data_IF_270614176951
#
_entry.id   IF_270614176951
#
_cell.length_a   1.000
_cell.length_b   1.000
_cell.length_c   1.000
_cell.angle_alpha   90.00
_cell.angle_beta   90.00
_cell.angle_gamma   90.00
#
_symmetry.space_group_name_H-M   'P 1'
#
loop_
_entity.id
_entity.type
_entity.pdbx_description
1 polymer ?
#
# COMPACT_ATOMS: atom_id res chain seq x y z
N UNK A 1 22.60 -9.11 13.48
CA UNK A 1 22.67 -7.85 12.83
C UNK A 1 22.30 -7.09 14.23
N UNK A 2 21.00 -6.91 13.63
CA UNK A 2 20.51 -5.32 14.37
C UNK A 2 20.48 -5.33 15.97
N UNK A 3 20.06 -6.44 16.84
CA UNK A 3 20.59 -7.07 18.07
C UNK A 3 22.29 -6.76 18.40
N UNK A 4 23.56 -6.94 17.91
CA UNK A 4 24.55 -6.91 17.90
C UNK A 4 25.03 -5.71 18.00
N UNK A 5 24.57 -4.33 16.65
CA UNK A 5 24.48 -3.23 16.45
C UNK A 5 24.08 -2.66 17.66
N UNK A 6 22.89 -3.30 18.66
CA UNK A 6 22.55 -1.91 19.62
C UNK A 6 23.14 -2.48 20.86
N UNK A 7 23.81 -3.93 21.05
CA UNK A 7 24.69 -3.78 22.09
C UNK A 7 26.39 -3.28 21.66
N UNK A 8 26.59 -2.69 20.87
CA UNK A 8 28.19 -2.09 20.37
C UNK A 8 28.76 -3.40 19.88
N UNK A 9 28.23 -4.80 20.09
CA UNK A 9 29.13 -5.66 19.47
C UNK A 9 29.52 -5.64 17.73
N UNK A 10 30.70 -4.94 17.57
CA UNK A 10 31.23 -4.93 15.75
C UNK A 10 31.24 -6.00 15.18
N UNK A 11 32.05 -6.87 16.11
CA UNK A 11 32.43 -8.24 15.36
C UNK A 11 30.87 -8.81 14.65
N UNK A 12 30.09 -9.16 16.25
CA UNK A 12 28.92 -9.92 15.75
C UNK A 12 28.15 -9.55 14.55
N UNK A 13 28.05 -8.02 14.61
CA UNK A 13 27.68 -7.26 13.77
C UNK A 13 27.91 -7.47 12.49
N UNK A 14 29.36 -7.38 11.97
CA UNK A 14 30.06 -7.77 10.92
C UNK A 14 29.76 -9.43 10.79
N UNK A 15 29.90 -10.37 11.12
CA UNK A 15 29.49 -11.26 10.83
C UNK A 15 27.90 -11.62 10.58
N UNK A 16 27.18 -11.44 11.48
CA UNK A 16 25.48 -11.40 10.81
C UNK A 16 25.29 -10.69 9.89
N UNK A 17 25.70 -9.60 9.25
CA UNK A 17 25.60 -9.01 8.47
C UNK A 17 26.45 -9.60 7.15
N UNK A 18 27.38 -10.98 6.97
CA UNK A 18 28.35 -11.19 6.20
C UNK A 18 27.10 -12.62 5.95
N UNK A 19 26.68 -13.01 6.60
CA UNK A 19 25.51 -14.42 6.92
C UNK A 19 24.55 -14.02 6.31
N UNK A 20 23.53 -12.61 6.54
CA UNK A 20 22.53 -12.24 5.74
C UNK A 20 22.68 -11.73 4.36
N UNK A 21 24.04 -11.27 3.69
CA UNK A 21 24.60 -10.56 2.40
C UNK A 21 24.22 -12.45 1.78
N UNK A 22 25.19 -13.21 2.31
CA UNK A 22 25.42 -14.80 1.88
C UNK A 22 23.76 -15.63 1.08
N UNK A 23 22.91 -15.26 2.21
CA UNK A 23 21.54 -16.03 1.85
C UNK A 23 20.94 -15.26 1.48
N UNK A 24 20.93 -13.90 1.11
CA UNK A 24 20.93 -13.04 -0.08
C UNK A 24 21.03 -13.14 -1.74
N UNK A 25 22.76 -13.40 -1.20
CA UNK A 25 22.95 -13.74 -2.91
C UNK A 25 22.96 -15.38 -3.06
N UNK A 26 22.59 -15.90 -2.41
CA UNK A 26 21.97 -17.38 -2.72
C UNK A 26 20.23 -17.71 -2.86
N UNK A 27 19.86 -17.27 -2.61
CA UNK A 27 18.10 -16.81 -3.05
C UNK A 27 18.15 -16.54 -4.83
N UNK A 28 18.73 -15.16 -4.66
CA UNK A 28 18.90 -14.07 -5.98
C UNK A 28 19.83 -15.49 -6.92
N UNK A 29 20.60 -16.08 -6.44
CA UNK A 29 21.44 -16.93 -7.51
C UNK A 29 20.44 -18.10 -8.02
N UNK A 30 19.73 -18.99 -7.04
CA UNK A 30 19.04 -19.97 -7.25
C UNK A 30 17.93 -20.00 -7.09
N UNK A 31 16.79 -18.62 -6.79
CA UNK A 31 15.19 -19.30 -6.60
C UNK A 31 14.94 -17.98 -7.79
N UNK A 32 15.96 -16.69 -8.09
CA UNK A 32 15.11 -15.35 -8.96
C UNK A 32 15.15 -16.35 -10.65
N UNK A 33 14.08 -16.05 -11.06
CA UNK A 33 14.12 -15.99 -12.82
C UNK A 33 14.12 -14.75 -13.28
N UNK A 34 15.24 -14.13 -14.10
CA UNK A 34 15.21 -12.49 -14.32
C UNK A 34 13.93 -12.46 -15.32
N UNK A 35 14.38 -13.20 -16.12
CA UNK A 35 12.96 -12.85 -17.28
C UNK A 35 11.33 -13.22 -16.93
N UNK A 36 11.07 -13.69 -15.75
CA UNK A 36 10.04 -13.78 -14.87
C UNK A 36 10.09 -12.67 -13.66
N UNK A 37 10.66 -11.72 -13.48
CA UNK A 37 11.04 -10.70 -12.73
C UNK A 37 10.51 -11.06 -11.14
N UNK A 38 10.77 -12.69 -10.70
CA UNK A 38 9.98 -13.14 -9.31
C UNK A 38 10.82 -14.15 -9.34
N UNK A 39 10.93 -14.62 -7.67
CA UNK A 39 11.46 -15.70 -7.02
C UNK A 39 10.23 -17.38 -7.12
N UNK A 40 10.84 -18.28 -8.12
CA UNK A 40 10.17 -19.07 -7.63
C UNK A 40 10.76 -20.24 -6.72
N UNK A 41 9.75 -21.11 -6.29
CA UNK A 41 10.55 -22.11 -5.52
C UNK A 41 10.92 -23.21 -6.44
N UNK A 42 11.70 -24.54 -5.62
CA UNK A 42 12.77 -25.31 -6.52
C UNK A 42 11.78 -26.26 -5.76
N UNK A 43 11.93 -27.96 -6.57
CA UNK A 43 11.12 -29.35 -5.92
C UNK A 43 12.28 -29.79 -5.46
N UNK A 44 12.38 -31.14 -4.50
CA UNK A 44 13.38 -31.85 -3.97
C UNK A 44 14.86 -32.19 -5.34
N UNK A 45 13.86 -32.34 -6.73
CA UNK A 45 14.75 -32.97 -8.04
C UNK A 45 15.74 -31.41 -8.27
N UNK A 46 15.48 -30.25 -7.70
CA UNK A 46 16.18 -29.01 -7.67
C UNK A 46 15.33 -28.60 -8.98
N UNK A 47 14.13 -28.96 -9.61
CA UNK A 47 13.49 -27.55 -10.62
C UNK A 47 12.33 -27.16 -10.33
N UNK A 48 12.28 -25.84 -10.92
CA UNK A 48 11.06 -24.71 -10.83
C UNK A 48 9.95 -25.36 -10.60
N UNK A 49 8.81 -24.73 -9.52
CA UNK A 49 7.92 -24.94 -9.43
C UNK A 49 7.50 -24.10 -10.15
N UNK A 50 6.64 -23.92 -11.08
CA UNK A 50 6.12 -22.85 -11.87
C UNK A 50 4.54 -23.01 -11.25
N UNK A 51 4.65 -21.88 -10.11
CA UNK A 51 3.80 -21.39 -9.05
C UNK A 51 4.22 -19.61 -9.12
N UNK A 52 3.45 -19.12 -9.49
CA UNK A 52 3.55 -17.72 -9.19
C UNK A 52 2.79 -16.98 -7.27
N UNK A 53 3.74 -16.98 -6.71
CA UNK A 53 3.06 -16.83 -5.15
C UNK A 53 3.19 -15.63 -4.25
N UNK A 54 2.41 -14.97 -3.20
CA UNK A 54 2.89 -14.25 -2.67
C UNK A 54 4.18 -14.16 -1.61
N UNK A 55 4.95 -15.37 -1.67
CA UNK A 55 6.23 -15.08 -0.79
C UNK A 55 7.17 -14.08 -1.44
N UNK A 56 7.08 -13.67 -2.82
CA UNK A 56 7.88 -12.65 -3.03
C UNK A 56 7.68 -11.23 -2.05
N UNK A 57 6.63 -11.19 -1.68
CA UNK A 57 6.36 -10.22 -0.82
C UNK A 57 7.33 -10.37 0.63
N UNK A 58 7.39 -11.41 1.13
CA UNK A 58 7.99 -12.00 1.87
C UNK A 58 9.77 -11.60 1.92
N UNK A 59 9.73 -12.20 0.89
CA UNK A 59 11.25 -12.12 0.10
C UNK A 59 11.76 -10.52 0.40
N UNK A 60 10.86 -9.72 -0.34
CA UNK A 60 11.13 -7.96 0.14
C UNK A 60 10.98 -7.94 1.61
N UNK A 61 9.86 -8.58 2.29
CA UNK A 61 9.91 -7.97 3.79
C UNK A 61 11.13 -8.27 4.45
N UNK A 62 12.04 -9.21 3.92
CA UNK A 62 13.38 -9.82 4.30
C UNK A 62 14.73 -8.87 3.76
N UNK A 63 14.27 -7.94 2.88
CA UNK A 63 15.46 -7.05 2.24
C UNK A 63 16.26 -8.35 1.50
N UNK A 64 15.44 -8.94 0.79
CA UNK A 64 15.96 -10.21 0.15
C UNK A 64 16.09 -10.02 -1.43
N UNK A 65 15.77 -8.66 -1.64
CA UNK A 65 15.57 -8.27 -3.09
C UNK A 65 16.83 -7.40 -3.37
N UNK A 66 17.42 -6.86 -4.53
CA UNK A 66 17.48 -5.31 -4.98
C UNK A 66 16.63 -4.49 -4.83
N UNK A 67 16.76 -3.15 -5.16
CA UNK A 67 15.88 -2.28 -5.19
C UNK A 67 15.27 -2.55 -6.35
N UNK A 68 15.88 -3.02 -8.41
CA UNK A 68 15.49 -3.35 -9.11
C UNK A 68 14.20 -4.09 -9.40
N UNK A 69 14.84 -5.53 -8.23
CA UNK A 69 14.32 -6.72 -8.40
C UNK A 69 12.46 -6.69 -7.98
N UNK A 70 12.62 -5.38 -6.64
CA UNK A 70 11.75 -5.61 -6.29
C UNK A 70 10.34 -4.43 -7.23
N UNK A 71 11.40 -3.45 -7.69
CA UNK A 71 10.66 -2.51 -8.73
C UNK A 71 9.75 -3.23 -9.82
N UNK A 72 10.76 -4.12 -10.20
CA UNK A 72 10.31 -5.15 -11.50
C UNK A 72 8.95 -6.13 -10.76
N UNK A 73 9.18 -6.41 -9.63
CA UNK A 73 8.15 -7.44 -9.10
C UNK A 73 7.15 -7.15 -9.13
N UNK A 74 6.86 -5.80 -8.52
CA UNK A 74 5.35 -4.42 -8.38
C UNK A 74 4.80 -4.48 -9.11
N UNK A 75 5.85 -3.96 -10.59
CA UNK A 75 5.35 -3.53 -11.79
C UNK A 75 4.84 -4.93 -12.52
N UNK A 76 5.22 -6.10 -12.87
CA UNK A 76 5.06 -6.78 -13.80
C UNK A 76 3.52 -7.82 -12.76
N UNK A 77 3.91 -7.74 -11.11
CA UNK A 77 3.23 -8.92 -11.07
C UNK A 77 1.99 -8.13 -9.54
N UNK A 78 2.77 -7.75 -8.83
CA UNK A 78 2.01 -7.15 -7.65
C UNK A 78 0.78 -6.77 -8.11
N UNK A 79 0.88 -5.28 -9.04
CA UNK A 79 -0.22 -4.27 -9.23
C UNK A 79 -0.87 -4.91 -10.57
N UNK A 80 -0.27 -6.01 -11.04
CA UNK A 80 -1.15 -6.82 -12.12
C UNK A 80 -2.57 -7.47 -11.88
N UNK A 81 -3.51 -7.22 -12.25
CA UNK A 81 -5.51 -7.07 -12.06
C UNK A 81 -5.85 -8.97 -12.20
N UNK A 82 -4.91 -9.02 -13.42
CA UNK A 82 -4.81 -10.92 -13.68
C UNK A 82 -3.90 -11.56 -12.74
N UNK A 83 -3.24 -11.02 -11.40
CA UNK A 83 -1.97 -11.88 -10.90
C UNK A 83 -2.91 -11.66 -9.49
N UNK A 84 -2.10 -10.62 -8.76
CA UNK A 84 -2.34 -10.09 -7.14
C UNK A 84 -3.39 -8.96 -7.18
N UNK A 85 -3.46 -7.72 -7.97
CA UNK A 85 -4.41 -7.21 -7.95
C UNK A 85 -5.93 -6.78 -8.57
N UNK A 86 -6.61 -8.26 -7.71
CA UNK A 86 -8.07 -8.22 -7.59
C UNK A 86 -8.78 -7.40 -6.80
N UNK A 87 -9.69 -7.77 -6.78
CA UNK A 87 -10.99 -6.90 -6.14
C UNK A 87 -10.55 -6.77 -4.52
N UNK A 88 -9.90 -7.75 -4.07
CA UNK A 88 -9.24 -7.72 -2.22
C UNK A 88 -7.91 -8.24 -2.76
N UNK A 89 -6.94 -7.38 -3.06
CA UNK A 89 -5.56 -8.03 -3.37
C UNK A 89 -4.88 -9.05 -2.87
N UNK A 90 -3.93 -8.95 -3.18
CA UNK A 90 -3.02 -10.01 -2.41
C UNK A 90 -2.67 -11.33 -2.10
N UNK A 91 -3.69 -11.77 -3.32
CA UNK A 91 -4.35 -13.71 -3.04
C UNK A 91 -2.90 -14.26 -2.48
N UNK A 92 -2.77 -15.40 -2.26
CA UNK A 92 -1.96 -16.70 -1.82
C UNK A 92 -0.81 -17.08 -2.39
N UNK A 93 -1.99 -17.41 -4.08
CA UNK A 93 -1.16 -17.76 -5.65
C UNK A 93 -1.86 -16.48 -6.32
N UNK A 94 -1.24 -16.13 -7.77
CA UNK A 94 -1.69 -15.87 -8.36
C UNK A 94 -2.90 -15.83 -8.97
N UNK A 95 -4.04 -15.40 -9.30
CA UNK A 95 -5.31 -15.65 -9.25
C UNK A 95 -5.66 -16.39 -10.79
N UNK A 96 -4.09 -15.96 -11.72
CA UNK A 96 -3.80 -16.92 -12.96
C UNK A 96 -3.48 -18.20 -13.30
N UNK A 97 -2.77 -18.64 -12.07
CA UNK A 97 -1.71 -19.96 -11.80
C UNK A 97 -2.98 -20.71 -11.38
N UNK A 98 -2.22 -21.65 -12.23
CA UNK A 98 -2.92 -23.43 -11.99
C UNK A 98 -3.12 -24.22 -10.70
N UNK A 99 -2.30 -23.74 -9.55
CA UNK A 99 -2.44 -24.35 -8.46
C UNK A 99 -3.47 -22.86 -7.59
N UNK A 100 -4.20 -21.89 -8.38
CA UNK A 100 -4.54 -21.39 -7.45
C UNK A 100 -5.81 -21.68 -6.85
N UNK A 101 -6.43 -21.71 -5.66
CA UNK A 101 -7.65 -22.37 -4.77
C UNK A 101 -8.42 -21.41 -3.77
N UNK A 102 -9.72 -20.82 -4.79
CA UNK A 102 -10.46 -19.87 -3.68
C UNK A 102 -11.25 -20.89 -2.91
N UNK A 103 -11.15 -21.09 -1.84
CA UNK A 103 -11.80 -22.07 -1.09
C UNK A 103 -11.78 -21.32 0.39
N UNK A 104 -13.14 -21.34 0.75
CA UNK A 104 -13.21 -20.30 2.42
C UNK A 104 -13.20 -21.00 3.70
N UNK A 105 -12.27 -22.07 4.08
CA UNK A 105 -11.41 -22.85 4.89
C UNK A 105 -10.00 -21.93 4.87
N UNK A 106 -9.38 -22.34 5.99
CA UNK A 106 -8.51 -21.68 6.12
C UNK A 106 -7.39 -22.42 5.49
N UNK A 107 -6.96 -21.90 4.13
CA UNK A 107 -5.84 -22.48 3.49
C UNK A 107 -4.97 -21.32 2.89
N UNK A 108 -3.75 -21.52 2.40
CA UNK A 108 -2.96 -20.19 1.97
C UNK A 108 -2.55 -21.21 0.43
N UNK A 109 -3.91 -21.48 -0.51
CA UNK A 109 -3.90 -21.91 -1.93
C UNK A 109 -4.29 -21.03 -2.98
N UNK A 110 -4.98 -19.75 -2.34
CA UNK A 110 -5.74 -18.86 -3.17
C UNK A 110 -5.96 -17.25 -2.28
N UNK A 111 -7.14 -17.61 -1.44
CA UNK A 111 -7.40 -16.44 -0.86
C UNK A 111 -6.88 -15.31 -0.26
N UNK A 112 -7.03 -14.38 -0.30
CA UNK A 112 -6.04 -12.86 0.36
C UNK A 112 -5.92 -13.19 1.71
N UNK A 113 -4.94 -13.73 2.06
CA UNK A 113 -4.65 -13.68 3.90
C UNK A 113 -4.21 -11.78 4.06
N UNK A 114 -4.65 -12.19 5.53
CA UNK A 114 -4.84 -10.99 6.32
C UNK A 114 -3.10 -10.73 7.00
N UNK A 115 -2.60 -11.56 7.23
CA UNK A 115 -1.38 -11.60 7.76
C UNK A 115 -0.20 -10.81 6.26
N UNK A 116 -0.91 -11.30 5.07
CA UNK A 116 0.20 -10.79 3.79
C UNK A 116 -0.34 -9.12 3.84
N UNK A 117 -1.18 -9.23 4.11
CA UNK A 117 -1.56 -7.05 4.33
C UNK A 117 -0.81 -6.94 5.14
N UNK A 118 -0.57 -7.73 6.71
CA UNK A 118 0.22 -6.86 7.87
C UNK A 118 1.71 -6.90 6.67
N UNK A 119 2.29 -8.02 6.16
CA UNK A 119 3.78 -7.85 6.17
C UNK A 119 4.17 -7.14 4.40
N UNK A 120 3.26 -6.88 3.60
CA UNK A 120 3.05 -5.84 2.65
C UNK A 120 3.54 -4.64 2.91
N UNK A 121 2.76 -4.44 4.02
CA UNK A 121 3.67 -3.19 4.53
C UNK A 121 5.08 -2.57 5.04
N UNK A 122 5.88 -3.51 5.65
CA UNK A 122 7.21 -4.31 5.39
C UNK A 122 7.44 -3.75 3.98
N UNK A 123 7.46 -4.98 3.40
CA UNK A 123 7.72 -5.33 1.96
C UNK A 123 8.01 -4.50 1.21
N UNK A 124 6.64 -3.62 1.17
CA UNK A 124 7.13 -2.07 0.24
C UNK A 124 7.97 -0.84 0.28
N UNK A 125 7.51 -0.61 2.10
CA UNK A 125 8.26 0.43 2.65
C UNK A 125 9.80 0.09 2.46
N UNK A 126 10.61 -1.30 2.88
CA UNK A 126 11.64 -1.08 2.87
C UNK A 126 12.42 -1.14 1.18
N UNK A 127 11.73 -1.19 0.43
CA UNK A 127 11.61 -0.18 -1.31
C UNK A 127 10.77 0.80 -1.46
N UNK A 128 10.32 1.52 -0.91
CA UNK A 128 10.27 3.11 -1.01
C UNK A 128 9.08 3.11 -1.64
N UNK A 129 8.37 2.16 -1.84
CA UNK A 129 6.53 2.46 -2.20
C UNK A 129 5.62 2.61 -1.12
N UNK A 130 5.80 3.63 -0.84
CA UNK A 130 4.63 4.22 0.14
C UNK A 130 3.26 4.41 -0.05
N UNK A 131 3.25 4.93 -1.46
CA UNK A 131 1.74 4.92 -2.35
C UNK A 131 1.44 3.68 -1.99
N UNK A 132 2.08 2.64 -3.07
CA UNK A 132 1.32 1.18 -2.98
C UNK A 132 0.77 0.89 -1.56
N UNK A 133 1.39 1.13 -0.80
CA UNK A 133 1.02 0.26 0.81
C UNK A 133 -0.19 1.36 1.06
N UNK A 134 -0.38 2.49 0.71
CA UNK A 134 -1.51 3.57 0.55
C UNK A 134 -3.01 2.93 -0.14
N UNK A 135 -2.78 2.39 -1.21
CA UNK A 135 -3.82 1.82 -2.00
C UNK A 135 -4.19 0.40 -1.81
N UNK A 136 -3.58 -0.43 -1.09
CA UNK A 136 -3.85 -1.90 -0.22
C UNK A 136 -4.51 -1.22 0.82
N UNK A 137 -3.84 0.41 1.77
CA UNK A 137 -4.60 0.23 2.63
C UNK A 137 -6.32 0.49 2.23
N UNK A 138 -6.58 1.24 0.78
CA UNK A 138 -7.92 2.03 1.40
C UNK A 138 -8.79 0.69 0.40
N UNK A 139 -8.39 -0.30 -0.18
CA UNK A 139 -9.19 -1.30 -0.34
C UNK A 139 -9.14 -2.14 0.74
N UNK A 140 -8.06 -2.52 2.01
CA UNK A 140 -8.31 -3.35 3.06
C UNK A 140 -9.49 -2.40 4.03
N UNK A 141 -9.20 -1.01 4.02
CA UNK A 141 -10.45 -0.20 4.96
C UNK A 141 -11.71 -0.40 4.24
N UNK A 142 -11.43 -0.19 2.88
CA UNK A 142 -12.82 -0.02 2.37
C UNK A 142 -13.79 -1.49 2.70
N UNK A 143 -13.49 -2.48 2.47
CA UNK A 143 -13.94 -3.51 3.28
C UNK A 143 -14.27 -3.84 4.47
N UNK A 144 -13.28 -3.77 5.72
CA UNK A 144 -13.51 -3.45 6.86
C UNK A 144 -14.14 -2.74 7.38
N UNK A 145 -14.52 -1.77 6.95
CA UNK A 145 -15.56 -0.21 7.25
C UNK A 145 -16.33 -1.00 6.85
N UNK A 146 -16.90 -1.74 5.67
CA UNK A 146 -18.48 -2.03 5.20
C UNK A 146 -18.70 -3.28 6.33
N UNK A 147 -18.04 -4.16 6.34
CA UNK A 147 -17.98 -5.56 7.70
C UNK A 147 -18.29 -5.30 9.53
N UNK A 148 -16.89 -4.57 9.37
CA UNK A 148 -16.78 -4.23 11.08
C UNK A 148 -16.50 -5.59 11.27
N UNK A 149 -15.96 -6.97 10.56
CA UNK A 149 -15.42 -7.88 11.23
C UNK A 149 -13.65 -7.81 10.63
N UNK A 150 -13.07 -8.59 11.65
CA UNK A 150 -11.61 -8.70 11.45
C UNK A 150 -11.40 -10.55 11.32
N UNK A 151 -11.10 -10.68 10.17
CA UNK A 151 -11.20 -12.15 9.75
C UNK A 151 -9.96 -12.49 9.56
N UNK A 152 -9.48 -13.60 8.93
CA UNK A 152 -7.73 -14.22 8.66
C UNK A 152 -8.13 -14.11 7.38
N UNK A 153 -9.14 -14.24 6.23
CA UNK A 153 -8.74 -14.27 4.80
C UNK A 153 -10.14 -13.67 4.29
N UNK A 154 -10.20 -12.97 2.83
CA UNK A 154 -10.69 -12.72 1.92
C UNK A 154 -11.46 -13.16 0.53
N UNK A 155 -12.13 -13.62 0.24
CA UNK A 155 -12.02 -13.86 -1.31
C UNK A 155 -11.75 -12.67 -2.31
N UNK A 156 -10.55 -13.01 -3.16
CA UNK A 156 -9.99 -12.28 -3.55
C UNK A 156 -10.55 -11.28 -4.76
N UNK A 157 -12.01 -12.07 -5.49
CA UNK A 157 -13.15 -12.03 -5.91
C UNK A 157 -14.17 -10.68 -5.52
N UNK A 158 -14.87 -11.29 -4.65
CA UNK A 158 -16.18 -10.77 -3.90
C UNK A 158 -15.86 -9.69 -2.58
N UNK A 159 -14.40 -10.39 -1.92
CA UNK A 159 -14.32 -9.59 -0.89
C UNK A 159 -15.44 -10.04 0.45
N UNK A 160 -15.85 -11.41 -0.37
CA UNK A 160 -16.18 -11.89 1.15
C UNK A 160 -15.11 -12.59 2.28
N UNK A 161 -15.66 -12.74 3.86
CA UNK A 161 -15.00 -12.61 4.53
C UNK A 161 -15.43 -14.51 4.96
N UNK A 162 -14.05 -14.67 5.49
CA UNK A 162 -13.96 -16.11 6.05
C UNK A 162 -13.18 -16.34 6.61
N UNK A 163 -13.29 -17.86 7.31
CA UNK A 163 -12.35 -17.96 9.02
C UNK A 163 -13.17 -17.47 10.00
N UNK A 164 -14.17 -17.49 10.22
CA UNK A 164 -15.04 -16.80 11.41
C UNK A 164 -15.55 -17.59 12.43
N UNK A 165 -14.81 -18.76 12.44
CA UNK A 165 -15.10 -20.31 13.44
C UNK A 165 -14.81 -19.92 14.82
N UNK A 166 -15.45 -19.15 15.37
CA UNK A 166 -15.46 -19.38 17.35
C UNK A 166 -14.62 -18.14 17.69
N UNK A 167 -13.75 -16.77 17.20
CA UNK A 167 -12.80 -16.69 17.31
C UNK A 167 -12.95 -14.93 16.94
N UNK A 168 -13.31 -14.28 17.62
CA UNK A 168 -13.13 -12.64 17.83
C UNK A 168 -11.56 -11.87 16.89
N UNK A 169 -10.45 -12.97 16.73
CA UNK A 169 -9.13 -13.16 16.79
C UNK A 169 -8.64 -13.11 15.23
N UNK A 170 -8.77 -12.26 14.08
CA UNK A 170 -8.62 -12.72 12.56
C UNK A 170 -7.13 -11.38 13.02
N UNK A 171 -6.14 -11.96 12.35
CA UNK A 171 -4.83 -10.91 11.61
C UNK A 171 -5.46 -9.49 11.04
N UNK A 172 -6.09 -9.36 10.61
CA UNK A 172 -7.03 -8.47 10.28
C UNK A 172 -6.95 -7.02 10.98
N UNK A 173 -7.33 -7.05 12.14
CA UNK A 173 -7.45 -5.88 13.04
C UNK A 173 -5.73 -5.33 13.19
N UNK A 174 -4.76 -5.77 13.77
CA UNK A 174 -3.47 -5.64 13.49
C UNK A 174 -2.86 -4.93 12.14
N UNK A 175 -3.22 -5.55 10.68
CA UNK A 175 -2.95 -4.63 9.60
C UNK A 175 -3.95 -3.54 9.41
N UNK A 176 -4.85 -3.80 9.83
CA UNK A 176 -6.23 -2.10 9.81
C UNK A 176 -5.51 -0.82 10.64
N UNK A 177 -4.50 -1.04 11.93
CA UNK A 177 -4.19 -0.58 12.96
C UNK A 177 -2.50 -0.05 11.96
N UNK A 178 -2.09 -0.74 11.32
CA UNK A 178 -0.66 -0.33 10.87
C UNK A 178 -1.65 0.53 9.66
N UNK A 179 -2.26 -0.10 8.49
CA UNK A 179 -2.74 0.68 7.27
C UNK A 179 -3.17 2.02 7.95
N UNK A 180 -3.84 2.10 8.86
CA UNK A 180 -4.67 3.64 9.34
C UNK A 180 -3.60 4.81 10.26
N UNK A 181 -2.53 3.80 10.25
CA UNK A 181 -1.31 4.83 11.27
C UNK A 181 -0.22 5.45 9.94
N UNK A 182 -0.21 4.39 8.97
CA UNK A 182 0.67 4.51 7.60
C UNK A 182 -0.32 5.87 6.41
N UNK A 183 -1.61 6.16 7.04
CA UNK A 183 -2.48 6.94 6.08
C UNK A 183 -2.98 7.99 6.59
N UNK A 184 -3.45 7.59 8.14
CA UNK A 184 -4.02 9.29 8.65
C UNK A 184 -3.67 9.24 10.10
N UNK A 185 -2.27 8.35 10.59
CA UNK A 185 -2.01 8.63 11.78
C UNK A 185 -0.28 8.84 12.14
N UNK A 186 0.20 8.28 13.19
CA UNK A 186 1.70 8.21 13.22
C UNK A 186 2.23 6.52 13.79
N UNK A 187 3.28 6.82 12.92
CA UNK A 187 4.16 5.63 13.32
C UNK A 187 5.50 5.82 13.69
N UNK A 188 6.11 4.93 15.03
CA UNK A 188 7.18 5.55 15.63
C UNK A 188 7.97 3.99 15.11
N UNK A 189 9.47 4.28 14.59
CA UNK A 189 10.05 3.33 14.19
C UNK A 189 11.47 3.77 14.71
N UNK A 190 12.09 2.65 15.47
CA UNK A 190 13.39 3.10 15.96
C UNK A 190 13.45 4.56 16.52
N UNK A 191 14.37 5.47 16.19
CA UNK A 191 14.82 7.27 16.45
C UNK A 191 13.69 7.86 15.56
N UNK A 192 12.82 7.11 14.66
CA UNK A 192 12.18 8.55 13.49
C UNK A 192 10.89 8.18 14.44
N UNK A 193 10.12 9.08 13.93
CA UNK A 193 8.55 9.33 13.89
C UNK A 193 8.00 9.51 12.52
N UNK A 194 6.89 9.27 11.85
CA UNK A 194 6.53 9.35 10.71
C UNK A 194 4.76 9.94 10.96
N UNK A 195 4.73 11.37 10.78
CA UNK A 195 3.51 11.48 10.39
C UNK A 195 2.73 11.42 9.14
N UNK A 196 1.79 11.00 9.09
CA UNK A 196 1.10 10.23 7.70
C UNK A 196 -0.26 10.82 7.82
N UNK A 197 -0.31 11.64 6.67
CA UNK A 197 -1.97 12.18 6.39
C UNK A 197 -1.64 12.44 5.26
N UNK A 198 -2.51 11.04 4.39
CA UNK A 198 -3.79 11.56 3.10
C UNK A 198 -4.77 12.78 3.12
N UNK A 199 -5.17 13.25 2.57
CA UNK A 199 -6.44 13.96 2.67
C UNK A 199 -7.74 13.43 2.28
N UNK A 200 -7.88 14.09 3.79
CA UNK A 200 -9.70 13.47 3.78
C UNK A 200 -10.81 14.80 4.04
N UNK A 201 -12.07 14.74 4.13
CA UNK A 201 -13.14 15.55 3.85
C UNK A 201 -12.78 16.30 5.48
N UNK A 202 -12.75 15.08 6.20
CA UNK A 202 -13.37 14.93 8.24
C UNK A 202 -12.25 15.47 8.44
N UNK A 203 -12.22 16.26 9.63
CA UNK A 203 -11.13 16.45 10.39
C UNK A 203 -10.93 15.53 11.40
N UNK A 204 -9.32 15.62 11.44
CA UNK A 204 -8.87 14.01 12.44
C UNK A 204 -8.17 14.87 13.56
N UNK A 205 -7.85 13.85 14.94
CA UNK A 205 -6.61 13.69 15.59
C UNK A 205 -6.10 12.57 15.71
N UNK A 206 -4.82 12.27 15.78
CA UNK A 206 -4.60 10.94 16.05
C UNK A 206 -3.24 11.33 16.92
N UNK A 207 -3.32 11.01 18.02
CA UNK A 207 -2.52 10.98 19.47
C UNK A 207 -1.71 9.52 19.33
N UNK A 208 0.02 9.49 19.57
CA UNK A 208 0.76 8.30 19.89
C UNK A 208 1.48 8.65 20.56
N UNK A 209 1.40 7.51 22.06
CA UNK A 209 2.57 8.06 23.35
C UNK A 209 3.44 6.72 23.12
N UNK A 210 4.84 6.91 23.27
CA UNK A 210 5.67 6.20 23.20
C UNK A 210 6.64 6.76 24.18
N UNK A 211 6.93 5.90 25.63
CA UNK A 211 7.53 6.41 26.73
C UNK A 211 6.85 7.76 27.36
N UNK A 212 8.05 8.79 27.33
CA UNK A 212 7.16 10.15 28.53
C UNK A 212 7.25 10.96 26.96
N UNK A 213 7.23 10.25 25.69
CA UNK A 213 6.84 11.29 24.23
C UNK A 213 5.44 11.21 24.32
N UNK A 214 4.69 12.24 23.65
CA UNK A 214 3.16 12.63 23.18
C UNK A 214 3.58 13.00 21.94
N UNK A 215 3.03 12.35 20.49
CA UNK A 215 3.40 13.02 19.59
C UNK A 215 2.14 12.87 18.73
N UNK A 216 1.41 14.34 18.40
CA UNK A 216 -0.05 14.42 17.93
C UNK A 216 -0.26 14.82 16.62
N UNK A 217 -0.80 14.26 15.68
CA UNK A 217 -1.30 14.49 14.41
C UNK A 217 -2.85 15.35 13.64
N UNK A 218 -2.86 16.28 13.52
CA UNK A 218 -3.87 16.85 13.24
C UNK A 218 -4.55 17.40 12.00
N UNK A 219 -5.35 16.71 11.24
CA UNK A 219 -5.72 17.33 10.18
C UNK A 219 -6.48 18.01 10.34
N UNK A 220 -6.70 19.09 9.25
CA UNK A 220 -7.99 20.25 9.04
C UNK A 220 -8.31 20.94 7.66
N UNK A 221 -9.57 20.32 6.95
CA UNK A 221 -9.37 21.12 5.59
C UNK A 221 -8.27 20.69 4.64
N UNK A 222 -7.76 19.54 4.43
CA UNK A 222 -6.06 19.15 4.18
C UNK A 222 -5.05 19.72 4.69
N UNK A 223 -4.86 20.38 5.62
CA UNK A 223 -3.98 20.63 6.27
C UNK A 223 -3.41 20.11 8.06
N UNK A 224 -1.99 19.03 7.43
CA UNK A 224 -1.46 18.85 8.39
C UNK A 224 -0.70 19.44 9.36
N UNK A 225 -1.12 19.24 11.13
CA UNK A 225 -0.16 19.99 12.16
C UNK A 225 0.49 18.94 12.68
N UNK A 226 1.79 18.82 12.96
CA UNK A 226 2.75 18.13 13.77
C UNK A 226 2.85 18.91 15.32
N UNK A 227 2.71 18.10 16.35
CA UNK A 227 2.92 18.49 17.48
C UNK A 227 3.50 17.00 18.81
N UNK A 228 4.62 17.42 19.14
CA UNK A 228 5.54 16.55 19.71
C UNK A 228 5.74 17.37 21.27
N UNK A 229 5.24 16.82 22.15
CA UNK A 229 5.03 17.07 23.85
C UNK A 229 4.15 18.77 24.22
N UNK A 230 3.15 18.38 23.08
CA UNK A 230 2.78 20.07 23.23
C UNK A 230 3.14 21.27 22.26
N UNK A 231 4.28 21.14 21.85
CA UNK A 231 5.00 21.81 21.19
C UNK A 231 4.38 21.77 19.46
N UNK A 232 4.34 22.27 19.01
CA UNK A 232 4.17 22.25 17.29
C UNK A 232 5.88 22.39 16.92
N UNK A 233 5.44 21.61 15.66
CA UNK A 233 6.88 21.11 14.97
C UNK A 233 6.52 21.89 13.47
N UNK A 234 5.76 21.60 13.36
CA UNK A 234 4.79 21.38 11.71
C UNK A 234 3.99 21.98 11.59
N UNK A 235 3.65 22.61 10.16
CA UNK A 235 2.22 22.67 9.39
C UNK A 235 2.48 22.02 7.89
N UNK A 236 1.78 21.35 7.27
CA UNK A 236 2.00 20.58 5.80
C UNK A 236 1.07 20.38 4.96
N UNK A 237 0.63 20.47 3.78
CA UNK A 237 -0.43 20.04 3.48
C UNK A 237 -0.38 18.61 3.26
N UNK A 238 -1.96 17.96 3.42
CA UNK A 238 -1.94 16.23 3.30
C UNK A 238 -1.44 15.97 1.76
N UNK A 239 -1.51 14.35 1.88
CA UNK A 239 -0.93 13.41 0.54
C UNK A 239 0.57 13.05 0.93
N UNK A 240 1.29 13.62 2.33
CA UNK A 240 2.31 13.38 2.63
C UNK A 240 3.09 12.32 3.65
N UNK A 241 4.06 11.74 3.84
CA UNK A 241 4.51 11.45 5.06
C UNK A 241 5.45 12.25 5.46
N UNK A 242 5.62 13.23 7.06
CA UNK A 242 6.77 13.76 7.16
C UNK A 242 7.60 13.28 8.42
N UNK A 243 8.72 12.62 8.34
CA UNK A 243 9.86 11.83 8.86
C UNK A 243 10.58 13.22 9.96
N UNK A 244 10.95 12.96 10.99
CA UNK A 244 11.07 13.46 12.10
C UNK A 244 12.10 12.58 12.91
N UNK A 245 12.78 12.93 13.50
CA UNK A 245 13.48 12.12 14.83
C UNK A 245 12.48 12.43 16.01
N UNK A 246 12.95 11.90 17.03
CA UNK A 246 12.11 11.51 18.38
C UNK A 246 12.01 13.08 18.82
N UNK A 247 12.63 13.79 18.75
CA UNK A 247 12.79 15.61 19.02
C UNK A 247 11.48 16.35 18.30
N UNK A 248 11.05 15.94 17.00
CA UNK A 248 9.83 16.36 16.28
C UNK A 248 10.97 17.23 15.32
N UNK A 249 12.66 16.89 15.16
CA UNK A 249 13.22 17.56 14.50
C UNK A 249 12.89 17.14 12.86
N UNK A 250 12.51 17.78 11.57
CA UNK A 250 12.34 17.06 10.38
C UNK A 250 13.29 16.75 9.67
N UNK A 251 13.69 15.79 8.74
CA UNK A 251 14.43 15.70 8.15
C UNK A 251 14.36 15.11 6.67
N UNK A 252 13.19 14.48 6.14
CA UNK A 252 12.37 13.66 5.40
C UNK A 252 10.96 14.33 5.22
N UNK A 253 10.24 14.56 3.76
CA UNK A 253 9.10 14.57 3.40
C UNK A 253 8.87 13.44 2.50
N UNK A 254 7.92 12.43 2.13
CA UNK A 254 7.77 11.28 1.59
C UNK A 254 6.31 11.51 0.75
N UNK A 255 6.22 11.77 -0.33
CA UNK A 255 4.99 11.31 -1.31
C UNK A 255 4.27 9.84 -1.04
N UNK A 256 3.30 10.01 0.07
CA UNK A 256 2.28 8.36 0.25
C UNK A 256 1.09 8.47 -0.62
N UNK A 257 0.37 9.84 -1.05
CA UNK A 257 -0.57 9.53 -2.02
C UNK A 257 0.01 9.17 -3.36
N UNK A 258 -1.09 8.15 -4.51
CA UNK A 258 -1.47 7.69 -5.53
C UNK A 258 -0.74 8.76 -6.77
N UNK A 259 -1.20 10.01 -6.32
CA UNK A 259 -1.41 10.94 -7.04
C UNK A 259 -0.37 12.50 -6.59
N UNK A 260 0.58 13.20 -7.67
CA UNK A 260 0.93 14.41 -7.54
C UNK A 260 0.24 15.24 -6.85
N UNK A 261 1.11 16.03 -5.86
CA UNK A 261 0.26 16.97 -5.08
C UNK A 261 1.28 18.57 -4.94
N UNK A 262 0.51 19.25 -5.04
CA UNK A 262 1.56 20.96 -4.37
C UNK A 262 1.41 20.88 -3.24
N UNK A 263 2.47 20.88 -2.51
CA UNK A 263 2.74 20.63 -1.19
C UNK A 263 3.04 21.56 -0.86
N UNK A 264 3.14 22.53 0.95
CA UNK A 264 3.64 23.23 1.36
C UNK A 264 4.01 22.88 2.73
N UNK A 265 5.38 22.83 3.33
CA UNK A 265 5.84 22.38 4.72
C UNK A 265 6.52 24.02 5.10
N UNK A 266 5.73 24.26 6.64
CA UNK A 266 6.70 24.82 7.52
C UNK A 266 6.85 24.52 8.77
N UNK A 267 8.39 24.45 8.39
CA UNK A 267 8.79 24.12 10.06
C UNK A 267 10.04 25.09 10.66
N UNK A 268 9.97 25.21 11.90
CA UNK A 268 11.43 26.13 12.22
C UNK A 268 11.48 27.61 11.36
N UNK A 269 10.50 28.36 11.74
CA UNK A 269 10.13 29.26 10.91
C UNK A 269 10.15 29.35 9.59
N UNK A 270 11.04 28.52 8.58
CA UNK A 270 10.97 28.23 7.43
C UNK A 270 9.89 27.69 6.53
N UNK A 271 9.68 28.36 5.21
CA UNK A 271 8.70 27.68 4.62
C UNK A 271 8.48 27.18 2.98
N UNK A 272 8.58 26.30 2.68
CA UNK A 272 8.81 25.05 1.12
C UNK A 272 7.38 25.11 0.39
N UNK A 273 7.80 25.07 -0.58
CA UNK A 273 6.73 24.82 -1.58
C UNK A 273 7.34 24.03 -3.15
N UNK A 274 6.61 23.05 -2.94
CA UNK A 274 7.03 21.73 -3.89
C UNK A 274 6.06 21.57 -4.66
N UNK A 275 6.28 20.61 -5.31
CA UNK A 275 4.94 19.22 -6.15
C UNK A 275 5.72 17.88 -5.69
N UNK A 276 4.90 17.34 -4.78
CA UNK A 276 5.73 15.80 -4.20
C UNK A 276 5.04 14.48 -5.20
N UNK A 277 5.73 13.89 -5.90
CA UNK A 277 5.03 12.78 -6.93
C UNK A 277 5.40 12.03 -5.79
N UNK A 278 3.91 10.31 -6.00
CA UNK A 278 4.47 9.33 -5.23
C UNK A 278 5.41 8.57 -5.13
N UNK A 279 5.50 8.23 -3.91
CA UNK A 279 6.85 8.10 -3.53
C UNK A 279 8.63 8.72 -3.74
N UNK A 280 8.23 9.71 -3.96
CA UNK A 280 9.13 10.86 -4.16
C UNK A 280 9.89 11.44 -2.52
N UNK A 281 10.90 11.32 -2.18
CA UNK A 281 11.62 11.77 -1.15
C UNK A 281 12.28 13.07 -1.29
N UNK A 282 11.70 13.64 -0.29
CA UNK A 282 12.64 15.16 0.13
C UNK A 282 13.38 15.24 1.23
N UNK A 283 14.56 15.64 1.16
CA UNK A 283 15.37 16.61 2.06
C UNK A 283 15.62 17.65 2.39
N UNK A 284 15.69 18.38 3.56
CA UNK A 284 15.95 19.91 3.93
C UNK A 284 16.99 19.89 4.63
N UNK A 285 17.55 20.89 3.59
CA UNK A 285 18.73 21.62 4.49
C UNK A 285 18.56 23.05 3.92
N UNK A 286 18.94 23.86 3.53
CA UNK A 286 18.71 25.14 2.75
C UNK A 286 17.59 25.05 1.94
N UNK A 287 17.42 24.03 1.23
CA UNK A 287 16.22 24.62 0.25
C UNK A 287 15.72 23.04 0.01
N UNK A 288 14.64 22.70 -0.66
CA UNK A 288 13.53 20.91 -0.80
C UNK A 288 14.01 20.60 -1.75
N UNK A 289 14.95 19.44 -1.57
CA UNK A 289 15.74 18.67 -2.99
C UNK A 289 15.56 17.51 -2.54
N UNK A 290 14.98 16.96 -3.91
CA UNK A 290 14.30 15.48 -4.21
C UNK A 290 15.73 14.55 -3.89
N UNK A 291 15.97 13.78 -2.82
CA UNK A 291 16.94 12.74 -2.61
C UNK A 291 16.94 11.52 -2.88
N UNK A 292 15.19 11.26 -3.28
CA UNK A 292 15.38 9.98 -3.70
C UNK A 292 14.15 9.85 -4.57
N UNK A 293 13.94 8.88 -5.90
CA UNK A 293 12.51 8.52 -6.25
C UNK A 293 12.72 7.23 -6.59
N UNK A 294 11.26 6.52 -6.54
CA UNK A 294 11.09 4.84 -6.62
C UNK A 294 9.65 5.00 -7.58
N UNK A 295 9.95 4.44 -8.51
CA UNK A 295 8.79 4.20 -9.30
C UNK A 295 7.71 3.96 -8.73
N UNK A 296 6.36 4.36 -9.36
CA UNK A 296 5.16 4.47 -9.07
C UNK A 296 4.73 3.93 -10.31
N UNK A 297 3.47 2.90 -10.59
CA UNK A 297 2.80 2.34 -11.40
C UNK A 297 1.52 2.33 -10.99
N UNK A 298 0.65 2.38 -11.88
CA UNK A 298 -1.05 2.28 -11.55
C UNK A 298 -1.42 0.44 -12.03
N UNK A 299 -2.08 -0.02 -11.07
CA UNK A 299 -2.60 -1.21 -11.02
C UNK A 299 -3.38 -1.43 -12.91
N UNK A 300 -4.41 -0.38 -13.03
CA UNK A 300 -4.88 -0.49 -13.94
C UNK A 300 -3.94 0.73 -15.47
N UNK A 301 -3.40 -0.34 -15.87
CA UNK A 301 -2.60 0.63 -16.93
C UNK A 301 -4.04 0.40 -17.95
N UNK A 302 -4.06 1.33 -18.10
CA UNK A 302 -5.33 2.13 -19.59
C UNK A 302 -4.08 1.72 -20.59
N UNK A 303 -4.50 -0.25 -21.21
CA UNK A 303 -3.93 -0.31 -22.36
C UNK A 303 -4.07 0.90 -23.21
N UNK A 304 -3.76 1.52 -23.94
CA UNK A 304 -3.55 2.62 -24.73
C UNK A 304 -3.25 1.78 -26.02
N UNK A 305 -4.68 0.70 -26.37
CA UNK A 305 -4.15 0.40 -27.87
C UNK A 305 -4.15 1.49 -28.87
N UNK A 306 -3.06 1.74 -29.05
CA UNK A 306 -2.59 2.82 -30.52
C UNK A 306 -3.87 2.55 -31.42
N UNK A 307 -5.10 1.52 -31.74
CA UNK A 307 -5.65 1.26 -32.50
C UNK A 307 -7.16 1.35 -31.70
N UNK A 308 -7.27 1.37 -30.67
CA UNK A 308 -8.69 1.66 -29.81
C UNK A 308 -8.88 2.76 -28.50
N UNK A 309 -9.64 4.15 -29.24
CA UNK A 309 -9.65 4.92 -28.45
C UNK A 309 -10.77 5.07 -27.21
N UNK A 310 -10.44 3.88 -26.30
CA UNK A 310 -11.36 3.29 -25.18
C UNK A 310 -10.60 3.18 -23.96
N UNK A 311 -11.41 3.40 -22.97
CA UNK A 311 -10.52 3.18 -21.16
C UNK A 311 -12.07 1.71 -21.10
N UNK A 312 -11.78 0.51 -21.35
CA UNK A 312 -12.84 -0.78 -20.39
C UNK A 312 -12.53 -0.53 -19.37
N UNK A 313 -14.27 -0.42 -18.70
CA UNK A 313 -13.67 -0.58 -17.61
C UNK A 313 -14.33 -2.39 -17.09
N UNK A 314 -12.93 -2.66 -16.50
CA UNK A 314 -12.74 -4.06 -15.68
C UNK A 314 -14.23 -4.59 -15.00
N UNK A 315 -14.83 -3.83 -14.38
CA UNK A 315 -15.90 -4.01 -13.34
C UNK A 315 -17.40 -4.45 -14.18
N UNK A 316 -17.50 -3.47 -15.41
CA UNK A 316 -18.84 -3.90 -16.03
C UNK A 316 -18.15 -4.52 -17.70
N UNK A 317 -17.24 -4.39 -17.91
CA UNK A 317 -16.85 -4.20 -19.34
C UNK A 317 -17.48 -3.10 -20.55
N UNK A 318 -17.80 -2.11 -19.84
CA UNK A 318 -18.38 -0.83 -20.86
C UNK A 318 -17.13 -0.23 -21.42
N UNK A 319 -16.99 0.48 -22.42
CA UNK A 319 -15.83 1.04 -22.74
C UNK A 319 -16.43 2.62 -23.22
N UNK A 320 -15.33 3.22 -22.36
CA UNK A 320 -15.70 4.97 -22.48
C UNK A 320 -14.56 5.27 -23.21
N UNK A 321 -15.18 6.39 -24.16
CA UNK A 321 -14.15 7.42 -24.81
C UNK A 321 -13.36 7.84 -23.66
N UNK A 322 -11.57 7.97 -24.55
CA UNK A 322 -10.43 9.10 -23.65
C UNK A 322 -10.56 10.17 -24.73
N UNK A 323 -9.56 11.25 -23.49
CA UNK A 323 -9.01 12.07 -24.25
C UNK A 323 -7.80 12.38 -23.61
N UNK A 324 -6.68 12.46 -24.69
CA UNK A 324 -5.42 12.93 -23.91
C UNK A 324 -5.65 14.69 -23.73
N UNK A 325 -4.79 15.04 -22.99
CA UNK A 325 -4.79 16.54 -22.50
C UNK A 325 -4.12 16.82 -21.48
N UNK A 326 -2.64 17.55 -22.33
CA UNK A 326 -1.34 17.74 -22.00
C UNK A 326 -0.90 15.94 -21.39
N UNK A 327 -0.11 15.91 -20.42
CA UNK A 327 0.62 14.17 -20.09
C UNK A 327 -0.54 13.36 -19.76
N UNK A 328 -2.09 14.20 -19.33
CA UNK A 328 -2.94 13.17 -18.65
C UNK A 328 -4.07 12.27 -19.96
N UNK A 329 -4.81 11.07 -19.47
CA UNK A 329 -5.63 10.42 -20.47
C UNK A 329 -6.86 10.62 -19.19
N UNK A 330 -7.78 11.52 -20.21
CA UNK A 330 -9.37 11.77 -19.20
C UNK A 330 -10.37 11.17 -19.74
N UNK A 331 -11.08 10.85 -19.04
CA UNK A 331 -12.35 9.81 -20.09
C UNK A 331 -13.21 10.96 -20.35
N UNK A 332 -13.43 11.10 -21.86
CA UNK A 332 -14.31 11.98 -22.63
C UNK A 332 -15.87 11.79 -22.37
N UNK A 333 -16.19 10.79 -21.78
CA UNK A 333 -17.61 10.70 -21.33
C UNK A 333 -17.65 10.42 -19.93
N UNK A 334 -19.01 10.48 -18.72
CA UNK A 334 -19.38 10.32 -17.92
C UNK A 334 -19.26 8.93 -17.43
N UNK A 335 -19.06 8.49 -16.26
CA UNK A 335 -18.76 6.79 -15.92
C UNK A 335 -20.26 6.48 -16.20
N UNK A 336 -20.55 5.44 -16.73
CA UNK A 336 -21.65 4.42 -16.70
C UNK A 336 -21.43 3.16 -15.86
N UNK A 337 -20.70 3.15 -14.73
CA UNK A 337 -20.51 1.99 -14.00
C UNK A 337 -21.41 2.03 -12.76
N UNK A 338 -22.65 1.16 -12.32
CA UNK A 338 -23.79 0.97 -11.53
C UNK A 338 -23.64 -0.01 -10.80
N UNK A 339 -23.40 -0.16 -9.77
CA UNK A 339 -22.70 -1.35 -9.07
C UNK A 339 -24.13 -2.17 -8.95
N UNK A 340 -25.28 -1.90 -8.60
CA UNK A 340 -26.36 -1.96 -8.12
C UNK A 340 -27.25 -0.95 -8.92
N UNK A 341 -28.78 -1.44 -9.19
CA UNK A 341 -29.76 -0.64 -9.51
C UNK A 341 -31.08 -1.15 -8.81
N UNK A 342 -32.42 -0.65 -8.23
CA UNK A 342 -33.38 -0.88 -7.76
C UNK A 342 -34.33 -0.38 -8.63
N UNK A 343 -35.37 -1.03 -9.07
CA UNK A 343 -36.32 -0.23 -9.78
C UNK A 343 -37.46 0.46 -8.77
N UNK A 344 -38.30 1.39 -9.17
CA UNK A 344 -38.98 2.14 -8.70
C UNK A 344 -40.28 1.97 -7.37
N UNK A 345 -40.54 -0.08 -7.58
CA UNK A 345 -41.30 -0.58 -6.72
C UNK A 345 -40.79 -1.00 -5.89
N UNK A 346 -39.37 -1.08 -5.66
CA UNK A 346 -38.25 -1.85 -4.95
C UNK A 346 -38.24 -0.80 -3.49
N UNK A 347 -38.10 -0.91 -2.12
CA UNK A 347 -37.93 -0.93 -0.80
C UNK A 347 -37.70 -1.83 -0.01
N UNK A 348 -36.51 -1.25 0.78
CA UNK A 348 -36.47 -2.09 1.98
C UNK A 348 -36.69 -0.85 3.35
N UNK A 349 -36.76 -1.36 4.35
CA UNK A 349 -36.45 -0.41 5.64
C UNK A 349 -35.08 -0.78 6.36
N UNK A 350 -34.36 -1.87 5.84
CA UNK A 350 -33.08 -2.35 6.39
C UNK A 350 -31.46 -2.54 5.25
N UNK A 351 -32.14 -2.38 4.31
CA UNK A 351 -31.46 -3.00 3.01
C UNK A 351 -31.27 -1.62 2.06
N UNK A 352 -30.18 -1.08 2.18
CA UNK A 352 -30.23 0.08 0.86
C UNK A 352 -30.28 -0.09 -0.71
N UNK A 353 -31.23 0.55 -1.07
CA UNK A 353 -31.07 0.54 -2.49
C UNK A 353 -30.56 1.36 -3.10
N UNK A 354 -30.00 1.13 -4.52
CA UNK A 354 -29.76 2.83 -5.21
C UNK A 354 -30.54 2.63 -6.21
N UNK A 355 -30.87 4.04 -6.34
CA UNK A 355 -31.96 4.14 -7.81
C UNK A 355 -31.34 5.45 -8.74
N UNK A 356 -32.09 5.14 -10.27
CA UNK A 356 -30.87 5.82 -10.88
C UNK A 356 -32.73 6.23 -11.71
N UNK A 357 -32.84 7.83 -11.64
CA UNK A 357 -33.90 8.77 -12.30
C UNK A 357 -34.33 8.28 -13.28
N UNK A 358 -35.11 7.57 -13.85
CA UNK A 358 -35.78 7.46 -15.17
C UNK A 358 -34.93 6.02 -15.69
N UNK A 359 -34.68 4.92 -14.90
CA UNK A 359 -33.94 3.88 -14.74
C UNK A 359 -33.85 2.73 -14.27
N UNK A 360 -35.14 1.82 -14.78
CA UNK A 360 -35.34 0.67 -13.47
C UNK A 360 -34.64 -0.78 -13.69
N UNK A 361 -33.50 -0.58 -14.15
CA UNK A 361 -32.49 -1.76 -14.25
C UNK A 361 -32.17 -2.17 -15.69
#
# INVERSE_FOLDING_TARGET
YEIAKQQGDKDAAVFWRGKADEVKRKMKDYLWIDDRHSYFYRNPDNEFINSLTHNNLRAMYYGAMTQDMANRFIKHHLLNPKEFWTYMPIPSVAVNDPYFENRSYNNWGGQSQNLTYQRAIRALENYGHHAEVCLFGHKLMGRISESKLFTQQFDPFTGEQSGIDGYDYGPSILAVLEYFSRMYGIDVCKDTVHFNGLPLEEEYEYIQVIGDNTYTLRQKNGILTGIVNGELKFTCSAGVKVKTGLDGSIFELVGIDSVSRSVYLTCDSKSYNFTVSPNTVFGFQDEATVIREVPFDYPFKIALDSTTPGLTDPRDGNTYRIVKIGEQVWMAENLRFLPSVAGPGTGSKTTPYFYVYGYDG
#
